data_IF_517088266882
#
_entry.id   IF_517088266882
#
_cell.length_a   1.000
_cell.length_b   1.000
_cell.length_c   1.000
_cell.angle_alpha   90.00
_cell.angle_beta   90.00
_cell.angle_gamma   90.00
#
_symmetry.space_group_name_H-M   'P 1'
#
loop_
_entity.id
_entity.type
_entity.pdbx_description
1 polymer ?
#
# COMPACT_ATOMS: atom_id res chain seq x y z
N UNK A 1 57.94 -40.59 -9.63
CA UNK A 1 57.80 -40.70 -8.18
C UNK A 1 57.08 -39.59 -7.43
N UNK A 2 56.67 -39.63 -6.79
CA UNK A 2 55.32 -38.33 -6.04
C UNK A 2 56.29 -37.87 -4.78
N UNK A 3 57.23 -36.51 -4.77
CA UNK A 3 57.48 -36.37 -3.10
C UNK A 3 56.43 -34.88 -2.89
N UNK A 4 55.68 -34.74 -1.92
CA UNK A 4 55.00 -34.23 -1.11
C UNK A 4 55.17 -32.44 -1.03
N UNK A 5 54.10 -32.45 -1.17
CA UNK A 5 53.44 -30.75 -0.99
C UNK A 5 53.04 -30.68 0.36
N UNK A 6 53.68 -29.81 1.27
CA UNK A 6 53.12 -29.14 2.60
C UNK A 6 52.94 -27.74 2.57
N UNK A 7 52.00 -27.12 2.57
CA UNK A 7 51.45 -26.38 4.02
C UNK A 7 52.57 -24.60 4.20
N UNK A 8 51.95 -23.57 3.40
CA UNK A 8 51.48 -22.35 4.18
C UNK A 8 50.52 -21.82 4.04
N UNK A 9 49.71 -21.74 5.04
CA UNK A 9 48.39 -20.64 5.09
C UNK A 9 48.47 -19.15 5.47
N UNK A 10 47.36 -18.74 4.96
CA UNK A 10 46.97 -17.35 5.57
C UNK A 10 47.32 -16.38 5.06
N UNK A 11 46.47 -15.78 4.03
CA UNK A 11 45.30 -14.78 4.43
C UNK A 11 44.63 -14.06 3.35
N UNK A 12 43.34 -14.74 2.88
CA UNK A 12 42.68 -14.12 2.23
C UNK A 12 41.41 -13.62 2.92
N UNK A 13 41.03 -12.44 2.52
CA UNK A 13 39.66 -11.53 2.57
C UNK A 13 39.28 -11.32 4.54
N UNK A 14 40.45 -9.86 4.37
CA UNK A 14 40.31 -8.97 4.84
C UNK A 14 39.75 -7.86 4.36
N UNK A 15 38.33 -8.09 3.65
CA UNK A 15 37.94 -7.02 3.12
C UNK A 15 36.30 -6.80 3.91
N UNK A 16 36.06 -5.97 5.13
CA UNK A 16 35.13 -5.79 5.74
C UNK A 16 33.70 -5.54 5.32
N UNK A 17 32.87 -7.47 5.54
CA UNK A 17 31.73 -6.76 5.30
C UNK A 17 30.96 -6.10 6.24
N UNK A 18 31.06 -4.63 5.88
CA UNK A 18 30.50 -3.50 6.88
C UNK A 18 29.21 -3.54 5.76
N UNK A 19 28.51 -5.36 6.47
CA UNK A 19 27.19 -5.10 6.29
C UNK A 19 26.40 -3.82 6.78
N UNK A 20 25.47 -3.04 5.43
CA UNK A 20 24.92 -2.28 6.06
C UNK A 20 24.28 -2.77 6.51
N UNK A 21 23.66 -2.90 7.62
CA UNK A 21 22.01 -3.24 8.21
C UNK A 21 21.70 -2.14 7.56
N UNK A 22 20.57 -2.62 6.72
CA UNK A 22 19.16 -1.51 6.39
C UNK A 22 18.13 -1.49 7.36
N UNK A 23 18.69 -0.24 7.99
CA UNK A 23 18.11 0.32 8.97
C UNK A 23 16.65 -0.05 9.25
N UNK A 24 16.52 -0.39 10.33
CA UNK A 24 14.97 -1.20 10.22
C UNK A 24 13.71 -0.30 9.36
N UNK A 25 13.90 -0.19 8.49
CA UNK A 25 12.80 -0.15 7.72
C UNK A 25 11.27 -0.02 8.22
N UNK A 26 10.58 0.60 8.89
CA UNK A 26 9.40 -0.13 9.62
C UNK A 26 8.54 -0.34 8.69
N UNK A 27 8.03 -1.43 8.63
CA UNK A 27 7.35 -1.72 7.46
C UNK A 27 5.73 -1.20 8.10
N UNK A 28 5.23 -0.74 6.88
CA UNK A 28 3.86 0.19 7.21
C UNK A 28 2.84 -0.62 7.22
N UNK A 29 1.70 -0.99 8.31
CA UNK A 29 0.93 -2.43 8.13
C UNK A 29 -0.25 -1.37 6.93
N UNK A 30 -0.56 -2.30 6.40
CA UNK A 30 -2.15 -1.41 5.56
C UNK A 30 -2.77 -2.95 5.49
N UNK A 31 -4.18 -2.73 5.84
CA UNK A 31 -5.27 -4.10 5.62
C UNK A 31 -6.32 -3.48 5.75
N UNK A 32 -7.25 -4.31 4.78
CA UNK A 32 -8.48 -4.19 4.80
C UNK A 32 -9.50 -3.80 6.04
N UNK A 33 -10.36 -3.61 6.04
CA UNK A 33 -10.91 -3.39 7.39
C UNK A 33 -12.85 -3.70 6.77
N UNK A 34 -12.92 -3.03 5.86
CA UNK A 34 -14.43 -3.10 5.45
C UNK A 34 -14.57 -2.27 4.17
N UNK A 35 -15.42 -2.95 3.55
CA UNK A 35 -15.89 -2.37 1.93
C UNK A 35 -17.24 -2.62 1.30
N UNK A 36 -18.04 -1.00 1.04
CA UNK A 36 -19.06 -1.29 0.56
C UNK A 36 -18.76 -1.81 -0.91
N UNK A 37 -19.63 -3.15 -0.97
CA UNK A 37 -19.39 -3.39 -2.66
C UNK A 37 -19.79 -5.08 -2.66
N UNK A 38 -21.29 -4.98 -3.57
CA UNK A 38 -21.65 -4.40 -4.85
C UNK A 38 -21.91 -3.41 -4.38
N UNK A 39 -22.26 -2.03 -5.07
CA UNK A 39 -23.40 -0.59 -4.70
C UNK A 39 -23.89 -0.54 -6.02
N UNK A 40 -25.00 -0.01 -6.08
CA UNK A 40 -25.85 0.65 -6.96
C UNK A 40 -25.58 2.37 -7.31
N UNK A 41 -24.94 2.47 -8.61
CA UNK A 41 -25.45 3.71 -8.80
C UNK A 41 -26.49 4.92 -8.06
N UNK A 42 -25.56 5.67 -7.78
CA UNK A 42 -26.31 6.68 -6.87
C UNK A 42 -26.60 6.48 -5.51
N UNK A 43 -26.19 5.64 -5.03
CA UNK A 43 -25.98 5.50 -3.89
C UNK A 43 -24.18 5.58 -2.66
N UNK A 44 -24.23 5.88 -1.53
CA UNK A 44 -23.29 6.02 -1.57
C UNK A 44 -22.39 4.31 -0.94
N UNK A 45 -21.06 4.66 -1.31
CA UNK A 45 -20.10 3.46 -1.06
C UNK A 45 -19.22 4.15 -0.31
N UNK A 46 -18.38 2.97 0.42
CA UNK A 46 -17.10 3.46 1.81
C UNK A 46 -16.22 2.34 1.88
N UNK A 47 -15.82 2.66 2.49
CA UNK A 47 -14.08 1.49 2.70
C UNK A 47 -13.30 2.24 4.29
N UNK A 48 -13.15 1.24 4.62
CA UNK A 48 -12.15 1.44 6.14
C UNK A 48 -10.80 0.63 6.50
N UNK A 49 -9.98 1.32 6.03
CA UNK A 49 -8.80 0.47 5.90
C UNK A 49 -7.85 0.25 7.62
N UNK A 50 -7.09 -0.18 7.89
CA UNK A 50 -5.92 -0.18 9.76
C UNK A 50 -4.93 -0.26 8.67
N UNK A 51 -4.07 1.21 9.75
CA UNK A 51 -2.60 1.11 8.94
C UNK A 51 -2.27 1.83 10.75
N UNK A 52 -1.12 2.39 10.63
CA UNK A 52 -0.16 3.25 11.91
C UNK A 52 -1.47 4.89 12.36
N UNK A 53 -1.48 4.52 13.38
CA UNK A 53 -1.36 6.06 14.06
C UNK A 53 -1.18 7.50 13.09
N UNK A 54 -1.78 8.25 12.67
CA UNK A 54 -1.65 9.78 12.29
C UNK A 54 -1.06 9.33 10.80
N UNK A 55 -0.81 8.58 10.03
CA UNK A 55 -0.25 7.69 9.01
C UNK A 55 -1.05 8.79 7.80
N UNK A 56 -0.40 9.10 6.28
CA UNK A 56 -1.28 9.90 5.52
C UNK A 56 -1.78 8.99 4.49
N UNK A 57 -2.77 9.13 4.21
CA UNK A 57 -3.70 8.15 3.58
C UNK A 57 -3.79 8.66 1.94
N UNK A 58 -4.41 8.34 1.17
CA UNK A 58 -4.76 8.63 -0.32
C UNK A 58 -5.97 7.40 -1.13
N UNK A 59 -6.95 7.62 -1.01
CA UNK A 59 -7.73 6.59 -1.09
C UNK A 59 -8.43 7.39 -2.99
N UNK A 60 -8.22 6.50 -4.19
CA UNK A 60 -8.10 6.48 -5.10
C UNK A 60 -9.27 5.52 -5.97
N UNK A 61 -10.34 6.15 -6.26
CA UNK A 61 -11.39 5.38 -7.20
C UNK A 61 -11.65 5.85 -8.45
N UNK A 62 -12.07 4.77 -9.32
CA UNK A 62 -11.41 4.67 -11.05
C UNK A 62 -12.95 4.08 -11.48
N UNK A 63 -13.81 4.35 -12.13
CA UNK A 63 -14.41 3.73 -12.72
C UNK A 63 -15.15 4.40 -14.00
N UNK A 64 -15.86 3.74 -14.66
CA UNK A 64 -17.11 4.44 -16.30
C UNK A 64 -18.00 5.09 -15.61
N UNK A 65 -18.48 6.25 -16.40
CA UNK A 65 -19.75 6.73 -16.22
C UNK A 65 -20.22 6.61 -17.78
N UNK A 66 -21.89 6.87 -18.20
CA UNK A 66 -22.13 6.58 -19.76
C UNK A 66 -21.26 8.09 -20.47
N UNK A 67 -20.87 9.49 -19.69
CA UNK A 67 -20.57 10.29 -20.14
C UNK A 67 -18.85 10.60 -20.25
N UNK A 68 -18.21 9.63 -19.29
CA UNK A 68 -16.97 9.84 -19.45
C UNK A 68 -16.43 8.92 -18.12
N UNK A 69 -15.01 9.10 -17.68
CA UNK A 69 -14.30 8.47 -16.52
C UNK A 69 -14.52 9.46 -15.10
N UNK A 70 -15.09 8.70 -14.26
CA UNK A 70 -15.09 9.09 -12.90
C UNK A 70 -13.52 8.99 -12.25
N UNK A 71 -13.13 9.99 -11.81
CA UNK A 71 -11.24 9.69 -11.06
C UNK A 71 -11.72 10.51 -9.64
N UNK A 72 -11.61 9.99 -8.31
CA UNK A 72 -11.99 10.48 -7.07
C UNK A 72 -10.32 10.17 -6.61
N UNK A 73 -9.80 11.30 -6.00
CA UNK A 73 -8.23 10.95 -5.27
C UNK A 73 -9.27 11.86 -3.38
N UNK A 74 -9.15 11.07 -2.80
CA UNK A 74 -9.61 11.86 -1.32
C UNK A 74 -8.64 11.17 -0.52
N UNK A 75 -7.33 12.27 0.45
CA UNK A 75 -6.51 12.46 0.73
C UNK A 75 -6.78 12.03 2.40
N UNK A 76 -6.89 11.18 3.47
CA UNK A 76 -7.23 11.47 4.32
C UNK A 76 -6.20 10.70 5.71
N UNK A 77 -5.88 11.32 7.01
CA UNK A 77 -4.78 10.74 7.66
C UNK A 77 -5.53 9.42 8.80
N UNK A 78 -5.05 8.84 9.21
CA UNK A 78 -5.47 8.21 10.19
C UNK A 78 -5.68 8.68 11.57
N UNK A 79 -6.64 8.14 12.21
CA UNK A 79 -6.88 8.53 13.26
C UNK A 79 -6.06 7.90 14.52
N UNK A 80 -6.02 8.50 15.80
CA UNK A 80 -4.96 8.03 17.09
C UNK A 80 -5.19 6.13 16.93
N UNK A 81 -6.03 5.31 16.59
CA UNK A 81 -5.97 3.96 16.79
C UNK A 81 -5.90 3.27 15.61
N UNK A 82 -5.33 4.37 14.73
CA UNK A 82 -4.62 3.50 12.95
C UNK A 82 -5.87 3.29 12.05
N UNK A 83 -6.94 3.93 12.32
CA UNK A 83 -7.96 3.66 11.00
C UNK A 83 -7.94 4.88 10.41
N UNK A 84 -8.72 4.90 9.08
CA UNK A 84 -8.84 5.33 7.96
C UNK A 84 -9.99 4.86 7.64
N UNK A 85 -11.23 5.51 7.44
CA UNK A 85 -12.39 5.70 6.35
C UNK A 85 -13.12 6.68 6.05
N UNK A 86 -13.58 6.39 4.42
CA UNK A 86 -14.17 6.77 3.51
C UNK A 86 -15.39 6.70 3.08
N UNK A 87 -16.09 7.89 2.56
CA UNK A 87 -17.29 7.30 1.94
C UNK A 87 -17.59 8.84 1.01
N UNK A 88 -17.81 7.83 0.14
CA UNK A 88 -18.02 8.48 -1.76
C UNK A 88 -19.36 8.17 -2.21
N UNK A 89 -20.12 9.05 -2.97
CA UNK A 89 -21.12 8.20 -3.47
C UNK A 89 -21.24 8.26 -5.14
N UNK A 90 -21.47 7.14 -5.13
CA UNK A 90 -21.38 6.62 -6.93
C UNK A 90 -22.12 7.20 -7.85
N UNK A 91 -21.52 7.79 -9.13
CA UNK A 91 -23.00 8.67 -9.95
C UNK A 91 -23.84 7.94 -10.34
N UNK A 92 -24.98 8.48 -10.93
CA UNK A 92 -26.09 7.62 -10.81
C UNK A 92 -25.95 7.12 -12.39
N UNK A 93 -25.22 7.70 -13.30
CA UNK A 93 -25.16 7.50 -14.78
C UNK A 93 -23.50 6.56 -14.56
N UNK A 94 -23.05 5.58 -13.59
CA UNK A 94 -22.11 4.90 -13.38
C UNK A 94 -22.56 3.30 -14.56
N UNK A 95 -21.62 2.64 -15.08
CA UNK A 95 -21.58 1.40 -15.92
C UNK A 95 -21.49 0.66 -14.97
N UNK A 96 -22.20 -0.42 -14.88
CA UNK A 96 -22.21 -1.79 -13.91
C UNK A 96 -20.99 -2.26 -14.54
N UNK A 97 -20.12 -2.51 -13.55
CA UNK A 97 -18.75 -3.49 -13.54
C UNK A 97 -18.01 -3.49 -12.31
N UNK A 98 -16.81 -4.60 -12.94
CA UNK A 98 -15.41 -4.70 -11.52
C UNK A 98 -14.70 -3.23 -12.41
N UNK A 99 -14.50 -2.51 -10.90
CA UNK A 99 -13.47 -1.46 -11.34
C UNK A 99 -12.58 -1.16 -9.88
N UNK A 100 -11.58 -1.37 -9.96
CA UNK A 100 -10.41 -0.46 -8.58
C UNK A 100 -10.67 0.19 -8.19
N UNK A 101 -10.47 -0.11 -6.18
CA UNK A 101 -10.15 0.94 -5.44
C UNK A 101 -8.75 0.77 -5.00
N UNK A 102 -8.10 1.18 -4.43
CA UNK A 102 -6.60 1.73 -4.67
C UNK A 102 -6.57 2.55 -3.07
N UNK A 103 -5.97 2.46 -1.94
CA UNK A 103 -5.45 2.44 -1.19
C UNK A 103 -4.31 3.58 -0.67
N UNK A 104 -3.52 4.56 -1.32
CA UNK A 104 -2.13 4.84 -0.76
C UNK A 104 -2.03 5.20 0.83
N UNK A 105 -1.09 4.63 1.10
CA UNK A 105 -0.24 5.29 2.56
C UNK A 105 0.71 5.58 2.14
N UNK A 106 1.52 6.77 3.02
CA UNK A 106 2.98 6.58 3.01
C UNK A 106 2.87 7.33 4.43
N UNK A 107 4.50 6.74 5.37
CA UNK A 107 4.47 7.51 6.51
C UNK A 107 6.04 7.56 6.52
N UNK A 108 6.61 9.04 6.78
CA UNK A 108 8.10 9.34 7.31
C UNK A 108 8.64 8.98 8.78
N UNK A 109 9.43 8.22 8.85
CA UNK A 109 10.33 7.95 9.96
C UNK A 109 11.28 7.96 9.63
N UNK A 110 11.94 8.61 10.56
CA UNK A 110 13.85 9.42 10.61
C UNK A 110 13.85 9.35 9.38
N UNK A 111 13.35 10.08 8.60
CA UNK A 111 14.01 10.47 7.32
C UNK A 111 13.86 9.40 6.12
N UNK A 112 13.17 8.29 6.64
CA UNK A 112 12.66 7.00 5.45
C UNK A 112 11.54 7.25 5.39
N UNK A 113 10.96 7.23 4.20
CA UNK A 113 9.86 7.30 3.28
C UNK A 113 9.20 5.78 3.02
N UNK A 114 8.30 5.32 4.00
CA UNK A 114 7.67 4.11 3.49
C UNK A 114 6.61 4.22 2.80
N UNK A 115 5.84 3.43 1.89
CA UNK A 115 4.64 3.41 1.08
C UNK A 115 3.72 2.04 0.90
N UNK A 116 2.99 2.12 1.16
CA UNK A 116 1.82 1.52 0.86
C UNK A 116 0.96 1.21 -0.20
N UNK A 117 0.43 0.13 -0.92
CA UNK A 117 -0.69 -0.03 -1.36
C UNK A 117 -1.37 -0.98 -1.47
N UNK A 118 -2.97 -0.55 -1.00
CA UNK A 118 -4.12 -2.05 -1.28
C UNK A 118 -4.65 -1.72 -2.32
N UNK A 119 -4.93 -3.06 -3.31
CA UNK A 119 -5.79 -2.87 -4.37
C UNK A 119 -6.99 -3.68 -4.11
N UNK A 120 -8.04 -3.24 -4.33
CA UNK A 120 -9.83 -3.46 -3.63
C UNK A 120 -10.32 -4.26 -4.89
N UNK A 121 -10.99 -5.12 -5.08
CA UNK A 121 -11.93 -4.86 -6.23
C UNK A 121 -13.11 -4.72 -5.82
N UNK A 122 -13.51 -3.75 -6.22
CA UNK A 122 -14.92 -2.73 -6.34
C UNK A 122 -15.79 -3.03 -7.36
N UNK A 123 -17.12 -3.61 -7.11
CA UNK A 123 -18.04 -3.70 -8.00
C UNK A 123 -19.70 -2.51 -8.05
N UNK A 124 -19.84 -1.69 -9.54
CA UNK A 124 -20.95 -1.00 -9.74
C UNK A 124 -21.87 -1.99 -10.32
N UNK A 125 -22.94 -2.31 -9.44
CA UNK A 125 -24.14 -3.36 -9.51
C UNK A 125 -24.94 -2.83 -10.56
#
# INVERSE_FOLDING_TARGET
MRTTVSLVLVSALWICAFVVQPGLARDLPLALVALTSPVRPGENASVTVQTDPRTQCMLLVHYKTRAAEANLALPKRADKAGRVSWTWRIAPNAVPGAWPVIVHCHDEFKGSVEQRRLELPFRVG
#
